data_IF_414127934622
#
_entry.id   IF_414127934622
#
_cell.length_a   1.000
_cell.length_b   1.000
_cell.length_c   1.000
_cell.angle_alpha   90.00
_cell.angle_beta   90.00
_cell.angle_gamma   90.00
#
_symmetry.space_group_name_H-M   'P 1'
#
loop_
_entity.id
_entity.type
_entity.pdbx_description
1 polymer ?
#
# COMPACT_ATOMS: atom_id res chain seq x y z
N UNK A 1 -14.57 1.04 -11.38
CA UNK A 1 -13.88 2.04 -11.89
C UNK A 1 -13.33 3.66 -11.18
N UNK A 2 -14.56 3.96 -10.31
CA UNK A 2 -14.11 5.14 -9.43
C UNK A 2 -12.70 5.11 -8.42
N UNK A 3 -11.91 3.59 -8.07
CA UNK A 3 -11.09 3.22 -7.30
C UNK A 3 -9.76 3.40 -8.21
N UNK A 4 -9.26 2.99 -9.36
CA UNK A 4 -8.51 2.89 -10.17
C UNK A 4 -8.12 4.72 -10.28
N UNK A 5 -9.31 5.38 -10.68
CA UNK A 5 -8.53 6.54 -11.27
C UNK A 5 -7.79 7.59 -9.31
N UNK A 6 -8.63 7.40 -8.44
CA UNK A 6 -7.75 7.18 -7.46
C UNK A 6 -6.38 7.41 -6.81
N UNK A 7 -6.20 5.85 -7.66
CA UNK A 7 -5.11 5.27 -7.08
C UNK A 7 -4.04 5.56 -7.80
N UNK A 8 -4.16 6.56 -9.30
CA UNK A 8 -3.87 6.83 -10.41
C UNK A 8 -3.26 8.56 -10.11
N UNK A 9 -4.27 9.25 -9.47
CA UNK A 9 -4.06 10.40 -9.13
C UNK A 9 -3.19 10.59 -7.35
N UNK A 10 -2.92 9.87 -6.81
CA UNK A 10 -2.27 9.79 -5.55
C UNK A 10 -1.13 9.61 -5.77
N UNK A 11 -0.58 8.64 -7.13
CA UNK A 11 0.63 8.58 -7.38
C UNK A 11 1.21 10.05 -8.24
N UNK A 12 0.19 10.44 -9.30
CA UNK A 12 0.56 11.70 -9.84
C UNK A 12 0.82 12.92 -8.31
N UNK A 13 0.12 12.79 -7.37
CA UNK A 13 0.45 13.56 -6.52
C UNK A 13 1.58 13.88 -5.81
N UNK A 14 1.58 12.64 -5.74
CA UNK A 14 3.36 12.01 -5.05
C UNK A 14 4.42 12.38 -5.59
N UNK A 15 4.41 12.20 -7.10
CA UNK A 15 5.83 12.99 -7.98
C UNK A 15 5.26 14.36 -7.79
N UNK A 16 4.53 14.74 -7.93
CA UNK A 16 4.38 16.51 -8.11
C UNK A 16 4.79 16.64 -6.48
N UNK A 17 4.50 16.24 -5.94
CA UNK A 17 4.87 16.78 -4.33
C UNK A 17 6.69 16.41 -3.99
N UNK A 18 7.07 15.83 -4.67
CA UNK A 18 8.75 15.17 -4.42
C UNK A 18 9.29 15.92 -5.86
N UNK A 19 8.59 16.32 -6.40
CA UNK A 19 9.39 17.53 -7.85
C UNK A 19 9.23 18.50 -6.92
N UNK A 20 8.32 19.04 -6.41
CA UNK A 20 8.12 20.15 -5.67
C UNK A 20 9.45 20.70 -4.18
N UNK A 21 9.46 19.21 -3.41
CA UNK A 21 10.28 18.94 -2.38
C UNK A 21 11.68 19.04 -3.11
N UNK A 22 11.92 18.11 -4.32
CA UNK A 22 13.10 18.35 -4.62
C UNK A 22 14.33 19.91 -5.28
N UNK A 23 12.92 20.48 -6.19
CA UNK A 23 12.96 21.72 -6.34
C UNK A 23 13.94 22.85 -5.51
N UNK A 24 12.82 22.89 -4.25
CA UNK A 24 13.19 23.67 -2.95
C UNK A 24 14.33 23.40 -2.12
N UNK A 25 14.64 21.91 -1.96
CA UNK A 25 16.28 21.63 -2.14
C UNK A 25 17.03 22.09 -2.80
N UNK A 26 17.20 22.22 -4.08
CA UNK A 26 18.05 22.48 -5.28
C UNK A 26 18.26 24.17 -4.94
N UNK A 27 17.18 24.86 -4.40
CA UNK A 27 17.03 26.41 -4.30
C UNK A 27 17.86 26.50 -2.93
N UNK A 28 18.03 25.89 -1.90
CA UNK A 28 18.90 26.12 -0.83
C UNK A 28 17.89 26.35 0.47
N UNK A 29 16.79 26.42 -0.17
CA UNK A 29 15.29 26.34 0.83
C UNK A 29 14.81 25.48 1.65
N UNK A 30 15.94 24.70 2.47
CA UNK A 30 15.64 23.54 3.04
C UNK A 30 14.62 23.55 4.25
N UNK A 31 14.02 24.45 4.92
CA UNK A 31 13.12 24.48 5.63
C UNK A 31 11.86 25.00 5.17
N UNK A 32 12.20 25.04 3.96
CA UNK A 32 10.56 25.15 3.31
C UNK A 32 10.13 23.52 2.55
N UNK A 33 11.39 23.03 2.53
CA UNK A 33 11.27 21.52 1.70
C UNK A 33 10.83 20.50 2.98
N UNK A 34 11.22 20.93 3.89
CA UNK A 34 11.24 20.08 5.26
C UNK A 34 9.60 20.10 5.56
N UNK A 35 8.98 21.34 6.07
CA UNK A 35 7.36 21.65 5.54
C UNK A 35 6.52 21.19 4.50
N UNK A 36 6.75 21.07 3.26
CA UNK A 36 6.35 20.84 2.44
C UNK A 36 6.05 19.40 2.65
N UNK A 37 6.99 18.42 2.48
CA UNK A 37 7.21 17.00 2.48
C UNK A 37 6.28 16.74 4.01
N UNK A 38 6.85 17.03 5.24
CA UNK A 38 5.79 16.73 6.43
C UNK A 38 4.10 16.73 6.20
N UNK A 39 3.62 18.06 5.45
CA UNK A 39 2.30 18.65 5.64
C UNK A 39 1.91 17.06 4.08
N UNK A 40 2.68 17.00 3.47
CA UNK A 40 1.82 16.16 2.16
C UNK A 40 2.04 14.86 2.85
N UNK A 41 3.25 14.17 3.33
CA UNK A 41 3.02 13.43 4.15
C UNK A 41 2.06 12.34 5.11
N UNK A 42 1.16 13.67 5.80
CA UNK A 42 0.83 13.55 6.66
C UNK A 42 -0.69 13.77 6.71
N UNK A 43 -0.97 14.81 5.24
CA UNK A 43 -2.42 14.15 4.52
C UNK A 43 -2.77 12.80 3.79
N UNK A 44 -1.47 12.03 2.99
CA UNK A 44 -1.44 11.01 2.61
C UNK A 44 -1.65 9.90 3.45
N UNK A 45 -1.07 9.54 4.96
CA UNK A 45 -0.97 9.30 6.11
C UNK A 45 -2.87 9.26 6.20
N UNK A 46 -2.90 10.23 6.78
CA UNK A 46 -4.40 10.27 7.59
C UNK A 46 -5.58 9.59 6.18
N UNK A 47 -5.27 9.77 5.01
CA UNK A 47 -5.98 9.25 3.44
C UNK A 47 -5.81 7.92 3.79
N UNK A 48 -4.78 7.24 3.80
CA UNK A 48 -4.59 5.75 4.06
C UNK A 48 -5.12 5.05 5.17
N UNK A 49 -4.95 5.82 5.87
CA UNK A 49 -5.60 5.20 7.50
C UNK A 49 -6.82 4.72 7.51
N UNK A 50 -7.54 5.71 6.80
CA UNK A 50 -9.30 5.51 6.67
C UNK A 50 -9.59 4.56 5.47
N UNK A 51 -8.34 4.33 4.48
CA UNK A 51 -8.96 3.02 3.45
C UNK A 51 -8.83 2.00 4.41
N UNK A 52 -7.08 1.40 4.98
CA UNK A 52 -7.63 0.73 6.65
C UNK A 52 -8.19 0.20 7.16
N UNK A 53 -9.12 1.10 7.79
CA UNK A 53 -10.22 1.16 8.58
C UNK A 53 -11.52 0.54 7.82
N UNK A 54 -11.52 0.85 6.73
CA UNK A 54 -12.83 0.51 6.04
C UNK A 54 -12.37 -1.21 5.73
N UNK A 55 -11.59 -1.18 5.09
CA UNK A 55 -10.91 -3.05 4.90
C UNK A 55 -11.32 -3.73 6.24
N UNK A 56 -10.84 -3.30 7.40
CA UNK A 56 -10.35 -3.81 8.63
C UNK A 56 -12.19 -4.08 9.23
N UNK A 57 -12.96 -2.75 8.78
CA UNK A 57 -14.90 -3.62 9.40
C UNK A 57 -15.27 -4.85 8.17
N UNK A 58 -14.36 -5.08 7.32
CA UNK A 58 -15.15 -5.85 6.39
C UNK A 58 -15.08 -7.18 6.58
N UNK A 59 -14.37 -7.54 7.90
CA UNK A 59 -14.34 -9.33 8.58
C UNK A 59 -13.40 -9.76 8.79
N UNK A 60 -12.01 -9.28 8.24
CA UNK A 60 -11.12 -9.82 8.19
C UNK A 60 -10.31 -9.44 9.37
N UNK A 61 -10.73 -10.42 10.46
CA UNK A 61 -10.53 -9.59 12.19
C UNK A 61 -8.99 -10.34 13.05
N UNK A 62 -8.52 -11.74 11.79
CA UNK A 62 -7.37 -12.39 12.50
C UNK A 62 -5.81 -11.63 12.68
N UNK A 63 -5.21 -11.69 11.67
CA UNK A 63 -3.69 -11.12 11.23
C UNK A 63 -3.93 -9.74 10.91
N UNK A 64 -5.01 -8.88 10.87
CA UNK A 64 -4.69 -7.79 10.44
C UNK A 64 -4.99 -7.24 11.57
N UNK A 65 -5.67 -7.40 12.42
CA UNK A 65 -5.60 -6.62 13.85
C UNK A 65 -4.19 -6.64 14.60
N UNK A 66 -3.32 -7.45 14.36
CA UNK A 66 -2.34 -7.56 15.20
C UNK A 66 -1.19 -6.89 13.96
N UNK A 67 -1.36 -6.99 12.94
CA UNK A 67 -0.55 -6.23 11.96
C UNK A 67 -0.75 -4.49 12.10
N UNK A 68 -1.89 -4.14 12.61
CA UNK A 68 -2.26 -2.78 12.33
C UNK A 68 -1.90 -2.52 14.19
N UNK A 69 -1.95 -3.18 15.28
CA UNK A 69 -1.46 -2.84 16.34
C UNK A 69 0.19 -2.79 16.35
N UNK A 70 0.94 -3.60 15.76
CA UNK A 70 1.97 -3.66 15.56
C UNK A 70 2.45 -2.30 15.01
N UNK A 71 2.05 -1.39 14.18
CA UNK A 71 2.55 -0.24 13.23
C UNK A 71 2.02 0.94 14.15
N UNK A 72 0.60 0.61 14.73
CA UNK A 72 0.14 1.43 15.74
C UNK A 72 1.63 1.71 17.35
N UNK A 73 1.63 0.60 17.51
CA UNK A 73 3.17 0.62 18.54
C UNK A 73 4.39 0.87 18.43
N UNK A 74 4.09 0.65 16.96
CA UNK A 74 5.97 1.15 16.18
C UNK A 74 5.98 2.63 16.10
N UNK A 75 4.97 3.07 15.52
CA UNK A 75 4.50 4.47 15.22
C UNK A 75 5.16 5.18 16.88
N UNK A 76 4.13 4.81 17.55
CA UNK A 76 3.89 5.73 18.89
C UNK A 76 5.30 5.02 19.60
N UNK A 77 6.02 4.63 19.59
CA UNK A 77 7.50 4.50 20.17
C UNK A 77 8.59 5.22 19.31
N UNK A 78 7.95 5.79 17.67
CA UNK A 78 8.62 6.58 17.22
C UNK A 78 9.55 5.93 16.15
N UNK A 79 9.69 4.36 15.80
CA UNK A 79 10.31 3.96 14.94
C UNK A 79 9.91 3.57 13.80
N UNK A 80 10.00 4.70 13.47
CA UNK A 80 9.08 4.64 11.50
C UNK A 80 9.45 3.72 10.86
N UNK A 81 11.24 3.72 10.72
CA UNK A 81 11.12 2.38 9.95
C UNK A 81 11.11 0.65 9.96
N UNK A 82 10.78 0.92 11.40
CA UNK A 82 10.08 -0.48 11.72
C UNK A 82 8.64 -0.45 11.04
N UNK A 83 7.52 0.55 11.43
CA UNK A 83 6.41 0.47 10.95
C UNK A 83 5.99 0.59 9.00
N UNK A 84 7.31 0.52 8.48
CA UNK A 84 7.26 0.18 7.14
C UNK A 84 7.72 -1.22 7.05
N UNK A 85 8.66 -1.49 7.41
CA UNK A 85 8.72 -3.08 7.43
C UNK A 85 7.59 -4.52 7.30
N UNK A 86 7.15 -3.23 8.59
CA UNK A 86 5.78 -4.21 8.46
C UNK A 86 4.82 -4.06 7.46
N UNK A 87 4.73 -2.56 6.94
CA UNK A 87 3.82 -2.36 6.50
C UNK A 87 3.84 -2.66 4.65
N UNK A 88 5.44 -3.17 4.66
CA UNK A 88 5.60 -4.20 3.45
C UNK A 88 5.50 -5.52 3.41
N UNK A 89 5.92 -5.89 4.65
CA UNK A 89 5.62 -7.61 4.97
C UNK A 89 4.29 -7.73 4.82
N UNK A 90 3.47 -6.98 4.50
CA UNK A 90 1.88 -6.94 4.88
C UNK A 90 1.36 -7.26 3.17
N UNK A 91 2.02 -6.29 2.32
CA UNK A 91 1.85 -5.63 1.34
C UNK A 91 2.49 -7.10 0.17
N UNK A 92 3.52 -7.37 0.62
CA UNK A 92 4.34 -8.43 0.10
C UNK A 92 3.53 -9.79 0.38
N UNK A 93 3.22 -10.06 1.89
CA UNK A 93 2.06 -11.46 1.49
C UNK A 93 1.29 -11.45 0.83
N UNK A 94 0.49 -9.91 0.86
CA UNK A 94 -0.82 -10.44 -0.12
C UNK A 94 -0.52 -10.23 -1.80
N UNK A 95 0.86 -9.82 -2.12
CA UNK A 95 1.17 -9.91 -3.40
C UNK A 95 1.57 -11.45 -4.05
N UNK A 96 2.10 -11.98 -3.15
CA UNK A 96 2.52 -13.58 -3.60
C UNK A 96 1.51 -14.49 -3.22
N UNK A 97 0.25 -13.99 -2.55
CA UNK A 97 -0.79 -15.04 -2.44
C UNK A 97 -1.87 -14.87 -3.66
N UNK A 98 -1.55 -13.52 -4.17
CA UNK A 98 -2.34 -13.48 -5.04
C UNK A 98 -2.04 -13.55 -6.57
N UNK A 99 -0.71 -13.93 -6.26
CA UNK A 99 -0.08 -14.33 -7.62
C UNK A 99 -0.28 -16.11 -7.48
N UNK A 100 0.20 -16.66 -6.23
CA UNK A 100 0.04 -17.90 -6.40
C UNK A 100 -1.44 -18.31 -6.03
N UNK A 101 -2.14 -17.65 -5.89
CA UNK A 101 -3.79 -18.04 -6.98
C UNK A 101 -4.01 -17.94 -7.84
N UNK A 102 -3.10 -17.14 -8.62
CA UNK A 102 -3.06 -16.94 -10.25
C UNK A 102 -2.45 -17.94 -10.96
N UNK A 103 -1.69 -18.47 -10.56
CA UNK A 103 -1.19 -19.86 -10.87
C UNK A 103 -1.68 -20.89 -10.88
N UNK A 104 -1.84 -21.25 -9.40
CA UNK A 104 -2.93 -22.48 -9.60
C UNK A 104 -3.94 -22.44 -9.98
N UNK A 105 -4.71 -21.30 -10.35
CA UNK A 105 -5.85 -21.17 -11.38
C UNK A 105 -5.51 -21.43 -12.54
N UNK A 106 -4.32 -21.58 -13.16
CA UNK A 106 -3.75 -21.42 -14.50
C UNK A 106 -3.76 -23.52 -14.64
N UNK A 107 -2.69 -23.66 -13.79
CA UNK A 107 -3.16 -24.95 -13.71
C UNK A 107 -4.28 -25.68 -13.38
N UNK A 108 -5.24 -25.29 -12.67
CA UNK A 108 -6.42 -26.29 -12.78
C UNK A 108 -6.84 -25.98 -14.36
N UNK A 109 -6.96 -24.89 -15.08
CA UNK A 109 -7.83 -24.68 -16.04
C UNK A 109 -6.97 -25.71 -17.23
N UNK A 110 -5.60 -25.58 -17.00
CA UNK A 110 -4.98 -26.68 -18.04
C UNK A 110 -5.06 -28.32 -17.67
N UNK A 111 -5.61 -28.53 -16.60
CA UNK A 111 -5.85 -30.09 -16.50
C UNK A 111 -6.97 -29.95 -16.95
N UNK A 112 -8.72 -29.00 -16.50
CA UNK A 112 -9.28 -29.41 -17.33
C UNK A 112 -9.53 -28.92 -19.22
N UNK A 113 -8.91 -28.18 -19.11
CA UNK A 113 -8.81 -28.13 -20.99
C UNK A 113 -7.84 -29.16 -21.48
N UNK A 114 -7.34 -30.36 -20.79
CA UNK A 114 -6.90 -31.54 -21.39
C UNK A 114 -7.53 -33.17 -21.14
N UNK A 115 -8.81 -32.20 -20.43
CA UNK A 115 -9.80 -33.49 -20.34
C UNK A 115 -10.66 -33.88 -22.16
N UNK A 116 -10.29 -35.06 -22.81
CA UNK A 116 -11.20 -34.95 -24.00
C UNK A 116 -12.52 -35.11 -24.06
N UNK A 117 -13.45 -34.47 -24.67
CA UNK A 117 -14.51 -34.44 -25.33
C UNK A 117 -14.56 -35.30 -26.20
N UNK A 118 -14.51 -36.85 -25.75
CA UNK A 118 -14.53 -37.24 -26.74
C UNK A 118 -16.18 -38.07 -26.78
N UNK A 119 -16.70 -38.17 -27.68
CA UNK A 119 -18.26 -38.78 -28.12
C UNK A 119 -17.98 -39.36 -29.23
#
# INVERSE_FOLDING_TARGET
MRAAVMRFQLIAGTVVAGAAVAALLAAGQAPAAQWTASVYALIVAVVRLRSMVKALRSGRWGIDLLAVTAIAATVAVGEYVAALIIVLMLAGGEALEEFAEGRATRELRSLLERVPHTA
#
